data_IF_182863293019
#
_entry.id   IF_182863293019
#
_cell.length_a   1.000
_cell.length_b   1.000
_cell.length_c   1.000
_cell.angle_alpha   90.00
_cell.angle_beta   90.00
_cell.angle_gamma   90.00
#
_symmetry.space_group_name_H-M   'P 1'
#
loop_
_entity.id
_entity.type
_entity.pdbx_description
1 polymer ?
#
# COMPACT_ATOMS: atom_id res chain seq x y z
N UNK A 1 -8.75 13.34 -8.06
CA UNK A 1 -7.84 15.11 -7.87
C UNK A 1 -7.99 15.13 -6.36
N UNK A 2 -9.20 15.34 -5.41
CA UNK A 2 -9.29 16.38 -4.57
C UNK A 2 -8.59 16.11 -3.10
N UNK A 3 -7.99 14.99 -2.77
CA UNK A 3 -7.39 14.63 -1.95
C UNK A 3 -5.88 15.00 -1.67
N UNK A 4 -5.14 14.79 -3.18
CA UNK A 4 -4.08 15.33 -3.68
C UNK A 4 -3.96 17.16 -3.26
N UNK A 5 -4.88 17.58 -3.97
CA UNK A 5 -5.49 19.06 -4.05
C UNK A 5 -5.21 19.59 -2.83
N UNK A 6 -5.73 18.86 -1.51
CA UNK A 6 -6.12 19.29 -0.40
C UNK A 6 -4.82 19.19 0.24
N UNK A 7 -4.09 19.01 -0.58
CA UNK A 7 -2.50 19.11 0.52
C UNK A 7 -2.17 17.30 1.62
N UNK A 8 -3.00 16.26 1.06
CA UNK A 8 -3.02 15.08 1.60
C UNK A 8 -1.96 14.40 1.00
N UNK A 9 -0.67 13.25 1.83
CA UNK A 9 0.19 12.48 1.45
C UNK A 9 -0.87 11.17 0.42
N UNK A 10 -0.74 11.17 -0.35
CA UNK A 10 -1.15 9.52 -0.77
C UNK A 10 0.14 8.65 -0.65
N UNK A 11 -0.79 7.57 -0.64
CA UNK A 11 0.43 6.43 -0.42
C UNK A 11 -0.15 4.69 -1.01
N UNK A 12 0.69 4.04 -1.27
CA UNK A 12 0.06 3.01 -1.77
C UNK A 12 -0.09 1.83 -0.60
N UNK A 13 -1.38 1.15 -1.27
CA UNK A 13 -2.50 -0.07 -0.62
C UNK A 13 -2.15 -1.25 -1.56
N UNK A 14 -1.48 -1.76 -2.57
CA UNK A 14 -1.88 -2.59 -3.53
C UNK A 14 -2.37 -2.28 -4.82
N UNK A 15 -2.45 -3.10 -5.58
CA UNK A 15 -3.42 -2.93 -6.47
C UNK A 15 -4.68 -3.59 -6.23
N UNK A 16 -4.77 -4.82 -6.01
CA UNK A 16 -5.81 -5.71 -5.81
C UNK A 16 -6.15 -5.83 -4.48
N UNK A 17 -5.50 -5.56 -3.37
CA UNK A 17 -5.93 -5.81 -1.79
C UNK A 17 -5.51 -7.64 -1.87
N UNK A 18 -4.42 -8.04 -2.19
CA UNK A 18 -4.30 -9.41 -1.39
C UNK A 18 -4.12 -9.82 -0.50
N UNK A 19 -3.56 -11.57 0.24
CA UNK A 19 -2.67 -11.59 1.24
C UNK A 19 -1.60 -11.99 0.48
N UNK A 20 -0.87 -10.17 0.74
CA UNK A 20 0.18 -10.29 0.62
C UNK A 20 1.62 -10.55 1.05
N UNK A 21 1.30 -11.15 2.48
CA UNK A 21 2.35 -11.89 3.15
C UNK A 21 2.10 -13.04 2.68
N UNK A 22 1.73 -13.81 1.66
CA UNK A 22 1.42 -15.19 1.03
C UNK A 22 2.13 -15.30 -0.78
N UNK A 23 2.67 -13.92 -0.76
CA UNK A 23 3.18 -13.56 -2.31
C UNK A 23 4.64 -13.91 -2.12
N UNK A 24 4.96 -14.58 -3.81
CA UNK A 24 6.41 -14.28 -3.73
C UNK A 24 7.03 -13.06 -4.03
N UNK A 25 8.17 -12.30 -4.52
CA UNK A 25 9.00 -11.32 -4.52
C UNK A 25 8.61 -10.50 -5.90
N UNK A 26 8.12 -10.74 -6.99
CA UNK A 26 7.41 -10.74 -8.16
C UNK A 26 5.85 -10.28 -7.87
N UNK A 27 5.64 -11.25 -7.49
CA UNK A 27 3.86 -10.98 -6.86
C UNK A 27 3.89 -9.54 -6.16
N UNK A 28 4.73 -9.37 -5.18
CA UNK A 28 4.48 -8.14 -4.20
C UNK A 28 4.78 -6.89 -5.36
N UNK A 29 6.27 -7.54 -6.06
CA UNK A 29 6.53 -5.94 -7.12
C UNK A 29 5.27 -5.55 -7.83
N UNK A 30 4.79 -6.33 -8.51
CA UNK A 30 3.57 -6.60 -9.63
C UNK A 30 2.51 -5.37 -8.80
N UNK A 31 2.04 -5.72 -7.56
CA UNK A 31 1.02 -5.40 -6.71
C UNK A 31 1.21 -4.03 -6.72
N UNK A 32 2.50 -3.86 -5.98
CA UNK A 32 2.78 -2.09 -6.01
C UNK A 32 3.32 -1.68 -7.20
N UNK A 33 3.87 -1.83 -7.84
CA UNK A 33 3.85 -0.64 -8.95
C UNK A 33 2.69 -0.80 -10.17
N UNK A 34 2.10 -1.78 -10.03
CA UNK A 34 0.31 -1.36 -10.88
C UNK A 34 0.07 -0.57 -10.35
N UNK A 35 -0.04 -0.41 -8.93
CA UNK A 35 -0.56 0.65 -8.46
C UNK A 35 0.00 2.21 -8.69
N UNK A 36 1.45 2.13 -8.51
CA UNK A 36 1.94 3.11 -8.82
C UNK A 36 2.17 3.17 -10.44
N UNK A 37 2.04 3.14 -11.14
CA UNK A 37 1.98 3.52 -12.42
C UNK A 37 1.12 4.35 -12.67
N UNK A 38 -0.58 3.74 -12.05
CA UNK A 38 -1.75 4.23 -12.52
C UNK A 38 -1.77 5.39 -11.43
N UNK A 39 -0.87 5.33 -10.57
CA UNK A 39 -1.20 7.25 -9.50
C UNK A 39 -0.37 8.03 -10.61
N UNK A 40 0.73 7.49 -10.60
CA UNK A 40 1.68 8.22 -11.90
C UNK A 40 1.31 9.01 -12.78
N UNK A 41 0.84 8.09 -13.84
CA UNK A 41 0.10 8.47 -14.63
C UNK A 41 -1.12 9.38 -14.13
N UNK A 42 -1.90 9.35 -13.63
CA UNK A 42 -2.98 10.48 -12.97
C UNK A 42 -2.42 11.55 -12.67
N UNK A 43 -1.54 11.60 -11.02
CA UNK A 43 -0.85 12.52 -10.78
C UNK A 43 0.70 12.82 -10.98
N UNK A 44 1.31 12.47 -11.64
CA UNK A 44 2.31 12.71 -11.92
C UNK A 44 3.20 12.63 -10.37
N UNK A 45 3.00 12.33 -9.45
CA UNK A 45 3.34 12.11 -8.39
C UNK A 45 4.24 10.27 -8.04
N UNK A 46 5.60 10.40 -7.35
CA UNK A 46 5.63 9.04 -6.88
C UNK A 46 5.49 8.74 -5.56
N UNK A 47 4.78 7.95 -5.17
CA UNK A 47 4.21 7.37 -3.99
C UNK A 47 5.32 6.37 -2.79
N UNK A 48 5.61 6.97 -2.06
CA UNK A 48 7.07 6.70 -0.94
C UNK A 48 6.61 6.04 0.38
N UNK A 49 5.20 5.55 0.37
CA UNK A 49 5.15 5.06 1.54
C UNK A 49 4.13 3.76 0.76
N UNK A 50 4.13 2.83 1.51
CA UNK A 50 3.31 1.49 1.05
C UNK A 50 2.70 0.95 2.59
N UNK A 51 1.44 0.63 2.74
CA UNK A 51 1.04 0.05 3.37
C UNK A 51 0.32 -1.87 3.17
N UNK A 52 1.10 -2.65 3.96
CA UNK A 52 0.18 -3.59 3.34
C UNK A 52 -0.72 -4.20 3.50
N UNK A 53 -2.04 -4.48 2.88
CA UNK A 53 -3.36 -5.01 3.08
C UNK A 53 -3.51 -6.28 4.07
N UNK A 54 -4.44 -5.53 4.64
CA UNK A 54 -4.87 -6.74 6.00
C UNK A 54 -3.74 -6.51 7.26
N UNK A 55 -3.02 -5.57 7.44
CA UNK A 55 -1.73 -5.55 8.06
C UNK A 55 -0.06 -6.46 7.88
N UNK A 56 -0.93 -7.47 6.94
CA UNK A 56 0.22 -8.35 6.62
C UNK A 56 1.35 -8.12 6.06
N UNK A 57 2.41 -8.59 6.50
CA UNK A 57 3.91 -8.11 6.23
C UNK A 57 4.95 -9.67 6.54
N UNK A 58 6.19 -9.70 5.79
CA UNK A 58 7.29 -10.41 6.21
C UNK A 58 8.52 -10.18 5.56
N UNK A 59 9.46 -10.79 5.67
CA UNK A 59 10.92 -10.24 5.31
C UNK A 59 10.77 -10.29 3.74
N UNK A 60 9.72 -10.78 2.45
CA UNK A 60 9.45 -10.73 0.82
C UNK A 60 9.26 -9.51 0.93
N UNK A 61 8.19 -9.21 1.50
CA UNK A 61 7.75 -8.07 1.83
C UNK A 61 7.97 -6.55 1.85
N UNK A 62 8.74 -6.70 3.53
CA UNK A 62 9.41 -5.33 3.32
C UNK A 62 10.58 -5.13 2.27
N UNK A 63 11.29 -6.22 2.47
CA UNK A 63 12.73 -6.13 1.08
C UNK A 63 12.13 -5.99 0.02
N UNK A 64 11.26 -6.21 -0.89
CA UNK A 64 10.69 -5.44 -2.09
C UNK A 64 9.87 -4.37 -1.84
N UNK A 65 9.37 -4.42 -1.09
CA UNK A 65 8.57 -2.38 -1.06
C UNK A 65 10.09 -1.47 -0.72
N UNK A 66 11.07 -1.70 0.20
CA UNK A 66 12.09 -0.97 0.01
C UNK A 66 13.09 -0.67 -1.38
N UNK A 67 13.12 -1.96 -1.64
CA UNK A 67 14.01 -2.17 -3.55
C UNK A 67 13.07 -1.16 -4.20
N UNK A 68 11.90 -0.87 -3.97
CA UNK A 68 11.43 -0.30 -5.07
C UNK A 68 10.95 1.06 -4.73
N UNK A 69 11.30 1.50 -3.46
CA UNK A 69 11.81 2.85 -2.95
C UNK A 69 10.88 3.84 -1.72
N UNK A 70 9.78 2.05 -1.42
CA UNK A 70 9.13 2.27 -1.04
C UNK A 70 9.03 2.35 0.88
N UNK A 71 9.16 3.19 1.82
CA UNK A 71 8.78 2.74 3.42
C UNK A 71 8.04 2.27 3.49
N UNK A 72 7.57 1.03 4.70
CA UNK A 72 6.69 0.17 5.46
C UNK A 72 6.01 0.92 6.50
N UNK A 73 4.65 1.10 6.18
CA UNK A 73 3.74 1.77 7.42
C UNK A 73 2.87 0.62 8.07
N UNK A 74 2.89 0.76 9.04
CA UNK A 74 2.22 0.23 9.79
C UNK A 74 1.05 0.98 10.97
N UNK A 75 0.18 0.61 12.16
CA UNK A 75 -0.37 1.11 12.71
C UNK A 75 -0.07 0.93 14.37
N UNK A 76 -0.17 1.71 15.26
CA UNK A 76 -0.36 1.03 16.29
C UNK A 76 -2.11 0.87 17.48
N UNK A 77 -2.29 1.55 16.73
CA UNK A 77 -3.64 1.95 17.13
C UNK A 77 -5.18 1.49 16.35
N UNK A 78 -5.81 0.39 15.90
CA UNK A 78 -6.60 0.01 15.20
C UNK A 78 -8.09 0.82 16.04
N UNK A 79 -8.54 1.07 14.66
CA UNK A 79 -10.41 2.27 15.01
C UNK A 79 -11.64 0.56 15.48
N UNK A 80 -10.95 -0.21 14.79
CA UNK A 80 -12.10 -1.52 14.55
C UNK A 80 -13.22 -1.21 14.03
N UNK A 81 -13.70 0.12 12.95
CA UNK A 81 -14.30 0.35 12.33
C UNK A 81 -15.11 -0.35 11.32
N UNK A 82 -14.24 -1.41 10.54
CA UNK A 82 -14.48 -2.39 9.85
C UNK A 82 -15.43 -3.57 10.41
N UNK A 83 -15.00 -3.75 11.45
CA UNK A 83 -15.54 -4.50 12.57
C UNK A 83 -17.04 -4.38 13.40
N UNK A 84 -17.09 -3.03 13.54
CA UNK A 84 -18.50 -2.40 13.59
C UNK A 84 -19.76 -2.64 12.98
N UNK A 85 -19.54 -2.82 11.97
CA UNK A 85 -21.24 -3.38 11.12
C UNK A 85 -21.70 -4.87 11.95
N UNK A 86 -22.64 -4.91 12.32
CA UNK A 86 -23.84 -6.21 12.75
C UNK A 86 -23.44 -5.78 14.52
N UNK A 87 -24.36 -5.12 14.75
CA UNK A 87 -25.65 -4.88 16.13
C UNK A 87 -26.76 -4.50 15.50
#
# INVERSE_FOLDING_TARGET
>A
MKIYEAGHQIGNHSNKHPHIGKMNKSQVKDEIMECHHKVKELLGIDMVVFRPPYGEYNNTVIKTSRELGYEVIQWFVDSLATKVQMV
#
